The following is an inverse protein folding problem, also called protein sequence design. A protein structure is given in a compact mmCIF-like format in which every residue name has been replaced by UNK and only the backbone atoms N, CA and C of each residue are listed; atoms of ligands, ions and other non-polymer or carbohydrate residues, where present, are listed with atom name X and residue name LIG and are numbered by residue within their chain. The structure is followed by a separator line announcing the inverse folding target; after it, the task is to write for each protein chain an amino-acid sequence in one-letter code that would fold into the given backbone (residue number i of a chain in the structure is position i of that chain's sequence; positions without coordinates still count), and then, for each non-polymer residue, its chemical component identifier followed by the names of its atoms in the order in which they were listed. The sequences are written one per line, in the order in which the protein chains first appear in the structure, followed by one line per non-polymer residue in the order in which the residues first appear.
data_IF_018722411575
#
_entry.id   IF_018722411575
#
_cell.length_a   1.000
_cell.length_b   1.000
_cell.length_c   1.000
_cell.angle_alpha   90.00
_cell.angle_beta   90.00
_cell.angle_gamma   90.00
#
_symmetry.space_group_name_H-M   'P 1'
#
loop_
_entity.id
_entity.type
_entity.pdbx_description
1 polymer ?
#
# COMPACT_ATOMS: atom_id res chain seq x y z
N UNK A 1 3.70 -11.22 -20.42
CA UNK A 1 3.75 -10.43 -19.47
C UNK A 1 2.56 -11.04 -18.99
N UNK A 2 3.39 -10.83 -17.41
CA UNK A 2 1.98 -11.34 -16.49
C UNK A 2 1.73 -10.49 -15.19
N UNK A 3 0.33 -10.14 -14.88
CA UNK A 3 0.01 -9.04 -14.07
C UNK A 3 -0.68 -9.67 -12.73
N UNK A 4 0.21 -9.54 -11.62
CA UNK A 4 -0.83 -10.10 -10.41
C UNK A 4 -1.30 -9.02 -10.27
N UNK A 5 -2.73 -9.21 -9.32
CA UNK A 5 -3.31 -8.03 -8.79
C UNK A 5 -3.40 -8.34 -7.22
N UNK A 6 -2.16 -7.04 -6.59
CA UNK A 6 -2.31 -7.14 -5.32
C UNK A 6 -3.51 -6.48 -4.83
N UNK A 7 -4.80 -6.20 -5.32
CA UNK A 7 -5.63 -5.40 -4.69
C UNK A 7 -6.62 -6.18 -3.54
N UNK A 8 -7.10 -5.61 -2.15
CA UNK A 8 -8.51 -6.59 -1.81
C UNK A 8 -9.76 -5.82 -2.95
N UNK A 9 -10.92 -6.71 -2.81
CA UNK A 9 -12.08 -6.56 -3.14
C UNK A 9 -12.48 -5.43 -2.32
N UNK A 10 -13.48 -4.38 -2.41
CA UNK A 10 -13.90 -3.15 -2.16
C UNK A 10 -15.58 -4.04 -1.55
N UNK A 11 -15.99 -4.33 -0.77
CA UNK A 11 -16.92 -4.31 -0.80
C UNK A 11 -17.91 -3.32 1.05
N UNK A 12 -19.32 -3.47 0.69
CA UNK A 12 -19.81 -2.81 1.81
C UNK A 12 -20.16 -3.28 2.84
N UNK A 13 -19.52 -2.52 3.95
CA UNK A 13 -19.28 -3.02 4.80
C UNK A 13 -17.92 -4.28 5.27
N UNK A 14 -17.34 -3.95 4.57
CA UNK A 14 -15.98 -4.98 4.81
C UNK A 14 -15.38 -4.05 6.08
N UNK A 15 -14.51 -5.04 6.59
CA UNK A 15 -13.57 -4.88 7.75
C UNK A 15 -12.66 -3.63 7.26
N UNK A 16 -12.63 -3.10 8.58
CA UNK A 16 -11.74 -1.58 8.59
C UNK A 16 -10.78 -1.69 9.42
N UNK A 17 -10.03 -0.90 9.87
CA UNK A 17 -8.84 -1.13 11.53
C UNK A 17 -10.07 -0.81 12.64
N UNK A 18 -9.84 -1.79 13.66
CA UNK A 18 -10.53 -1.78 14.68
C UNK A 18 -11.00 -0.64 15.62
N UNK A 19 -11.82 0.32 15.23
CA UNK A 19 -12.48 1.71 15.55
C UNK A 19 -12.29 2.58 14.74
N UNK A 20 -11.90 2.61 13.68
CA UNK A 20 -12.01 3.14 12.45
C UNK A 20 -13.64 3.05 12.11
N UNK A 21 -14.41 4.17 11.59
CA UNK A 21 -15.54 4.45 10.62
C UNK A 21 -15.90 3.29 9.54
N UNK A 22 -17.02 2.92 9.33
CA UNK A 22 -17.30 1.94 8.48
C UNK A 22 -16.90 2.19 6.81
N UNK A 23 -16.57 1.15 6.26
CA UNK A 23 -16.55 1.22 4.65
C UNK A 23 -17.95 0.86 4.34
N UNK A 24 -18.66 2.09 3.59
CA UNK A 24 -20.08 2.22 3.07
C UNK A 24 -19.90 2.44 1.29
N UNK A 25 -20.92 1.49 0.84
CA UNK A 25 -20.99 1.50 -0.46
C UNK A 25 -22.77 1.78 -0.75
N UNK A 26 -23.45 3.00 -0.94
CA UNK A 26 -24.80 3.51 -1.07
C UNK A 26 -25.65 3.15 -2.44
N UNK A 27 -26.27 2.56 -2.49
CA UNK A 27 -26.81 2.87 -4.27
C UNK A 27 -27.37 4.13 -4.45
N UNK A 28 -26.97 5.60 -5.15
CA UNK A 28 -28.09 6.44 -5.11
C UNK A 28 -28.67 6.99 -6.23
N UNK A 29 -28.40 6.03 -7.14
CA UNK A 29 -29.65 6.34 -8.56
C UNK A 29 -29.46 4.79 -9.26
N UNK A 30 -30.49 4.52 -9.95
CA UNK A 30 -30.62 3.31 -10.61
C UNK A 30 -31.37 3.40 -12.14
N UNK A 31 -30.64 2.52 -13.16
CA UNK A 31 -30.95 2.59 -13.97
C UNK A 31 -32.73 3.05 -14.63
N UNK A 32 -33.41 2.28 -13.95
CA UNK A 32 -35.31 2.45 -14.38
C UNK A 32 -35.47 3.76 -13.75
N UNK A 33 -34.86 4.33 -12.57
CA UNK A 33 -35.69 5.48 -11.79
C UNK A 33 -34.62 7.22 -12.66
N UNK A 34 -33.83 6.64 -13.04
CA UNK A 34 -32.63 8.51 -13.47
C UNK A 34 -32.54 7.83 -14.58
N UNK A 35 -32.20 7.21 -15.35
CA UNK A 35 -31.14 6.43 -16.44
C UNK A 35 -30.33 6.38 -16.22
N UNK A 36 -29.56 5.98 -15.29
CA UNK A 36 -28.22 5.69 -14.80
C UNK A 36 -27.74 4.99 -13.39
N UNK A 37 -26.95 4.12 -12.93
CA UNK A 37 -26.51 3.68 -11.81
C UNK A 37 -25.56 3.94 -11.71
N UNK A 38 -25.70 4.47 -10.19
CA UNK A 38 -24.81 5.20 -9.40
C UNK A 38 -24.41 4.77 -7.83
N UNK A 39 -23.33 4.48 -7.43
CA UNK A 39 -22.76 4.39 -6.05
C UNK A 39 -22.30 5.52 -5.24
N UNK A 40 -22.67 5.44 -4.30
CA UNK A 40 -21.55 6.62 -3.64
C UNK A 40 -20.71 5.91 -2.55
N UNK A 41 -19.86 6.13 -2.35
CA UNK A 41 -18.35 5.43 -1.14
C UNK A 41 -18.25 6.64 -0.36
N UNK A 42 -18.32 5.87 0.86
CA UNK A 42 -18.27 6.67 2.76
C UNK A 42 -16.89 5.66 2.76
N UNK A 43 -15.81 6.58 2.83
CA UNK A 43 -14.34 5.43 2.96
C UNK A 43 -13.40 6.64 3.63
N UNK A 44 -12.50 5.21 4.78
CA UNK A 44 -11.22 6.05 5.12
C UNK A 44 -10.45 5.70 4.05
N UNK A 45 -8.76 7.01 4.75
CA UNK A 45 -7.96 6.87 3.18
C UNK A 45 -6.85 5.44 3.24
N UNK A 46 -7.14 4.85 4.69
CA UNK A 46 -6.46 3.52 5.05
C UNK A 46 -7.43 2.29 4.39
N UNK A 47 -8.44 2.43 4.26
CA UNK A 47 -9.39 1.37 4.03
C UNK A 47 -8.94 0.39 2.80
N UNK A 48 -9.08 -0.95 3.00
CA UNK A 48 -8.45 -2.20 2.27
C UNK A 48 -7.14 -1.81 1.61
N UNK A 49 -6.82 -2.38 0.63
CA UNK A 49 -5.40 -1.84 -0.13
C UNK A 49 -4.93 -0.63 -0.11
N UNK A 50 -4.00 -0.30 0.56
CA UNK A 50 -3.71 1.15 0.51
C UNK A 50 -2.01 1.63 0.26
N UNK A 51 -1.60 2.69 0.59
CA UNK A 51 -0.35 3.79 0.94
C UNK A 51 -0.51 4.73 1.87
N UNK A 52 0.22 4.59 2.96
CA UNK A 52 0.12 5.46 3.95
C UNK A 52 1.60 6.74 3.68
N UNK A 53 1.51 8.15 3.50
CA UNK A 53 2.21 9.01 4.13
C UNK A 53 2.81 9.29 5.04
N UNK A 54 4.53 10.24 5.11
CA UNK A 54 4.83 10.09 6.46
C UNK A 54 4.17 11.32 7.44
N UNK A 55 3.19 12.21 6.36
CA UNK A 55 2.09 12.61 7.48
C UNK A 55 1.24 12.25 8.73
N UNK A 56 0.98 10.81 8.18
CA UNK A 56 0.48 9.87 8.86
C UNK A 56 0.56 9.27 10.12
N UNK A 57 2.14 9.54 10.45
CA UNK A 57 2.33 9.44 11.67
C UNK A 57 3.09 10.17 12.31
N UNK A 58 3.53 11.43 11.19
CA UNK A 58 4.10 12.72 11.88
C UNK A 58 3.77 13.96 11.72
N UNK A 59 3.52 15.20 12.46
CA UNK A 59 3.13 16.10 12.46
C UNK A 59 4.06 17.04 11.73
N UNK A 60 4.55 16.65 10.72
CA UNK A 60 5.51 17.78 9.74
C UNK A 60 5.98 16.86 8.55
N UNK A 61 5.24 15.45 8.38
CA UNK A 61 5.35 14.76 7.29
C UNK A 61 5.12 15.49 5.84
N UNK A 62 5.51 14.45 4.79
CA UNK A 62 5.06 15.19 3.40
C UNK A 62 3.58 14.37 3.56
N UNK A 63 2.24 15.15 2.95
CA UNK A 63 1.21 14.44 2.28
C UNK A 63 1.32 13.62 0.90
N UNK A 64 0.33 12.90 0.85
CA UNK A 64 0.79 12.04 -1.13
C UNK A 64 0.40 13.11 -1.72
N UNK A 65 0.25 14.33 -1.83
CA UNK A 65 0.08 15.20 -3.00
C UNK A 65 0.98 16.15 -3.10
N UNK A 66 2.21 15.69 -2.04
CA UNK A 66 3.50 16.27 -2.25
C UNK A 66 4.55 15.71 -2.42
N UNK A 67 4.03 14.20 -2.72
CA UNK A 67 5.61 12.87 -3.48
C UNK A 67 4.85 12.90 -4.78
N UNK A 68 6.45 12.64 -5.29
CA UNK A 68 6.34 12.67 -6.53
C UNK A 68 5.63 11.27 -7.01
N UNK A 69 4.84 10.57 -8.53
CA UNK A 69 4.27 9.26 -8.82
C UNK A 69 5.63 8.20 -8.94
N UNK A 70 6.88 8.45 -8.68
CA UNK A 70 7.83 7.79 -9.14
C UNK A 70 8.03 6.97 -7.29
N UNK A 71 7.57 7.38 -6.96
CA UNK A 71 8.01 6.91 -5.51
C UNK A 71 6.64 6.00 -5.12
N UNK A 72 5.80 5.61 -6.15
CA UNK A 72 4.89 4.56 -5.79
C UNK A 72 5.05 3.37 -6.85
N UNK A 73 5.80 3.60 -7.08
CA UNK A 73 6.17 2.16 -8.76
C UNK A 73 7.72 2.13 -8.65
N UNK A 74 7.94 0.90 -9.51
CA UNK A 74 9.40 0.50 -9.84
C UNK A 74 9.63 -0.70 -9.25
N UNK A 75 10.97 -0.76 -9.42
CA UNK A 75 11.30 -2.39 -9.36
C UNK A 75 11.16 -2.56 -7.71
N UNK A 76 11.01 -4.11 -7.49
CA UNK A 76 10.49 -4.44 -6.66
C UNK A 76 10.91 -5.87 -6.16
N UNK A 77 11.43 -6.07 -4.55
CA UNK A 77 11.89 -7.66 -4.50
C UNK A 77 11.30 -8.39 -3.27
N UNK A 78 11.10 -9.30 -2.96
CA UNK A 78 10.55 -9.85 -1.96
C UNK A 78 11.90 -9.85 -0.84
N UNK A 79 11.20 -9.46 0.78
CA UNK A 79 12.00 -9.15 1.77
C UNK A 79 12.76 -11.02 1.83
N UNK A 80 14.27 -11.07 2.21
CA UNK A 80 14.24 -12.23 2.74
C UNK A 80 15.49 -11.62 3.94
N UNK A 81 15.79 -12.64 5.04
CA UNK A 81 16.78 -11.97 6.28
C UNK A 81 18.05 -11.89 5.98
N UNK A 82 18.71 -12.07 4.33
CA UNK A 82 19.86 -11.43 3.90
C UNK A 82 20.05 -10.35 2.89
N UNK A 83 19.07 -9.98 3.13
CA UNK A 83 18.25 -8.94 1.68
C UNK A 83 19.38 -7.76 2.13
N UNK A 84 20.02 -7.15 0.69
CA UNK A 84 20.58 -5.56 1.37
C UNK A 84 19.49 -4.60 0.77
N UNK A 85 19.05 -3.89 1.53
CA UNK A 85 18.08 -2.33 1.22
C UNK A 85 18.69 -1.69 0.14
N UNK A 86 18.11 -1.56 -0.98
CA UNK A 86 18.24 -0.21 -1.89
C UNK A 86 17.68 0.56 -1.80
N UNK A 87 17.95 1.83 -2.11
CA UNK A 87 17.79 3.55 -2.26
C UNK A 87 16.25 3.43 -3.45
N UNK A 88 16.21 2.48 -4.61
CA UNK A 88 15.07 2.84 -5.56
C UNK A 88 14.78 1.37 -5.58
N UNK A 89 14.55 0.73 -4.86
CA UNK A 89 14.03 -0.89 -4.62
C UNK A 89 12.76 -0.91 -3.76
N UNK A 90 11.46 -1.47 -3.87
CA UNK A 90 10.59 -1.47 -2.98
C UNK A 90 10.96 -2.63 -2.59
N UNK A 91 10.75 -3.43 -1.28
CA UNK A 91 10.55 -4.37 -0.46
C UNK A 91 9.14 -4.58 0.00
N UNK A 92 9.18 -5.91 -0.09
CA UNK A 92 7.78 -6.73 -0.28
C UNK A 92 7.60 -7.45 1.09
N UNK A 93 7.39 -7.88 2.11
CA UNK A 93 6.95 -8.62 3.41
C UNK A 93 5.50 -9.66 2.92
N UNK A 94 5.91 -10.50 2.46
CA UNK A 94 5.01 -11.60 1.92
C UNK A 94 4.35 -12.93 3.48
N UNK A 95 5.73 -12.83 3.75
CA UNK A 95 5.84 -14.41 4.94
C UNK A 95 6.06 -13.90 6.13
N UNK A 96 6.29 -12.51 6.92
CA UNK A 96 6.32 -12.32 7.79
C UNK A 96 6.44 -11.02 8.07
N UNK A 97 6.55 -10.20 9.47
CA UNK A 97 6.00 -9.02 9.69
C UNK A 97 7.29 -8.25 9.67
N UNK A 98 6.99 -7.28 9.71
CA UNK A 98 8.50 -6.07 10.09
C UNK A 98 8.31 -5.47 10.97
N UNK A 99 9.24 -5.73 11.98
CA UNK A 99 10.12 -5.91 13.44
C UNK A 99 10.96 -4.25 13.69
N UNK A 100 10.95 -4.01 14.76
CA UNK A 100 12.04 -2.75 15.05
C UNK A 100 13.44 -2.83 14.29
N UNK A 101 13.79 -4.23 14.98
CA UNK A 101 15.16 -4.59 14.32
C UNK A 101 15.59 -4.56 13.14
N UNK A 102 14.43 -5.19 12.03
CA UNK A 102 14.56 -4.74 10.40
C UNK A 102 14.38 -3.62 10.13
N UNK A 103 13.32 -2.79 11.08
CA UNK A 103 12.86 -1.53 10.45
C UNK A 103 14.54 -0.97 10.60
N UNK A 104 14.91 -0.83 11.76
CA UNK A 104 16.70 -0.02 11.73
C UNK A 104 17.33 0.10 11.02
N UNK A 105 17.30 -1.43 10.26
CA UNK A 105 17.99 -1.66 8.96
C UNK A 105 17.99 -1.01 7.57
N UNK A 106 16.53 -0.90 7.60
CA UNK A 106 16.08 -0.65 6.16
C UNK A 106 16.77 1.51 6.12
N UNK A 107 16.79 2.05 7.65
CA UNK A 107 17.24 3.77 7.08
C UNK A 107 18.15 3.86 6.37
N UNK A 108 19.29 2.82 6.38
CA UNK A 108 20.40 2.90 5.94
C UNK A 108 20.92 1.68 5.42
N UNK A 109 21.05 1.92 3.91
CA UNK A 109 20.46 2.94 2.77
C UNK A 109 18.98 2.47 2.89
N UNK A 110 17.92 3.32 3.03
CA UNK A 110 16.31 3.15 2.77
C UNK A 110 15.92 2.79 1.33
N UNK A 111 14.85 1.30 1.40
CA UNK A 111 14.31 1.13 0.17
C UNK A 111 13.32 1.97 -0.20
N UNK A 112 12.42 2.04 -1.04
CA UNK A 112 11.86 3.02 -1.76
C UNK A 112 10.45 3.29 -1.32
N UNK A 113 10.17 1.97 -1.20
CA UNK A 113 8.25 1.87 0.04
C UNK A 113 9.21 0.33 0.38
N UNK A 114 8.11 0.21 1.48
CA UNK A 114 8.15 -1.38 2.05
C UNK A 114 6.56 -1.52 1.94
N UNK A 115 6.15 -2.98 1.59
CA UNK A 115 4.90 -2.97 1.31
C UNK A 115 4.83 -4.70 2.53
N UNK A 116 3.63 -4.69 2.91
CA UNK A 116 3.22 -5.70 3.56
C UNK A 116 2.03 -6.77 3.28
N UNK A 117 2.20 -7.80 3.46
CA UNK A 117 0.80 -8.93 2.99
C UNK A 117 -0.28 -8.56 4.01
N UNK A 118 -1.46 -8.76 3.74
CA UNK A 118 -2.54 -8.81 4.18
C UNK A 118 -2.98 -10.12 5.35
N UNK A 119 -1.89 -10.59 5.02
CA UNK A 119 -1.62 -11.56 6.31
C UNK A 119 -0.89 -10.79 7.42
N UNK A 120 -0.83 -10.11 7.92
CA UNK A 120 -0.14 -9.46 8.97
C UNK A 120 -0.04 -7.74 8.92
N UNK A 121 -0.04 -7.47 10.16
CA UNK A 121 -0.77 -5.95 10.08
C UNK A 121 0.65 -4.91 10.80
N UNK A 122 0.75 -3.81 10.65
CA UNK A 122 2.12 -3.13 10.89
C UNK A 122 2.03 -3.07 12.35
N UNK A 123 3.02 -3.17 13.25
CA UNK A 123 3.11 -2.76 14.44
C UNK A 123 3.45 -1.26 13.96
N UNK A 124 2.19 -0.21 15.29
CA UNK A 124 2.07 0.99 15.50
C UNK A 124 3.86 1.50 14.93
N UNK A 125 4.59 1.26 16.12
CA UNK A 125 5.25 1.91 16.48
C UNK A 125 6.61 1.45 15.53
N UNK A 126 6.86 0.63 15.12
CA UNK A 126 7.79 0.21 14.19
C UNK A 126 7.23 0.95 12.36
N UNK A 127 5.76 0.86 12.33
CA UNK A 127 5.39 1.95 11.17
C UNK A 127 5.78 3.25 11.19
N UNK A 128 5.21 3.82 12.51
CA UNK A 128 5.43 5.43 12.32
C UNK A 128 6.55 5.38 12.54
N UNK A 129 7.83 4.76 12.51
CA UNK A 129 9.33 5.03 12.87
C UNK A 129 9.52 5.20 11.65
N UNK A 130 9.57 3.91 10.32
CA UNK A 130 9.64 4.06 9.02
C UNK A 130 8.87 5.13 8.15
N UNK A 131 7.94 6.16 8.71
CA UNK A 131 7.25 6.65 8.07
C UNK A 131 7.52 7.93 8.63
N UNK A 132 8.54 8.11 9.65
CA UNK A 132 8.89 9.14 10.24
C UNK A 132 10.69 9.58 9.64
N UNK A 133 11.27 8.20 8.62
CA UNK A 133 12.33 8.06 7.92
C UNK A 133 12.06 8.37 6.41
N UNK A 134 11.11 8.85 6.24
CA UNK A 134 10.35 9.36 5.00
C UNK A 134 10.35 7.58 3.53
N UNK A 135 9.85 6.49 4.71
CA UNK A 135 9.58 5.28 3.83
C UNK A 135 8.37 4.65 3.90
N UNK A 136 7.68 5.09 3.06
CA UNK A 136 6.23 4.82 2.70
C UNK A 136 5.51 3.57 2.70
N UNK A 137 4.88 2.69 3.66
CA UNK A 137 4.33 1.80 3.48
C UNK A 137 2.88 1.75 2.42
N UNK A 138 3.05 0.12 1.73
CA UNK A 138 1.84 -0.32 1.60
C UNK A 138 1.22 -1.23 2.39
N UNK A 139 -0.03 -1.11 2.68
CA UNK A 139 -0.64 -2.10 3.54
C UNK A 139 -2.17 -3.04 2.58
N UNK A 140 -1.92 -4.39 3.25
CA UNK A 140 -3.42 -5.77 2.53
C UNK A 140 -3.25 -5.33 1.46
N UNK A 141 -1.77 -5.88 1.14
CA UNK A 141 -1.18 -6.44 -0.03
C UNK A 141 -2.02 -7.60 -0.21
N UNK A 142 -2.80 -8.18 -0.97
CA UNK A 142 -3.33 -10.08 -1.00
C UNK A 142 -2.43 -10.33 -2.15
N UNK A 143 -2.49 -11.37 -2.57
CA UNK A 143 -1.97 -12.20 -3.48
C UNK A 143 -0.29 -12.50 -3.71
N UNK A 144 0.00 -11.98 -2.01
CA UNK A 144 1.73 -11.92 -2.28
C UNK A 144 2.24 -13.04 -2.68
N UNK A 145 1.74 -13.89 -2.15
CA UNK A 145 2.31 -15.41 -1.88
C UNK A 145 3.24 -15.87 -3.72
N UNK A 146 1.84 -15.66 -4.78
CA UNK A 146 2.56 -15.22 -6.44
C UNK A 146 3.63 -14.83 -6.80
N UNK A 147 4.50 -13.30 -6.01
CA UNK A 147 5.11 -13.32 -5.85
C UNK A 147 6.30 -13.63 -6.68
N UNK A 148 7.02 -13.33 -7.42
CA UNK A 148 8.58 -13.67 -7.93
C UNK A 148 9.53 -13.19 -7.00
N UNK A 149 10.61 -13.87 -7.11
CA UNK A 149 11.96 -12.95 -6.09
C UNK A 149 11.93 -11.12 -6.86
N UNK A 150 11.60 -10.88 -8.24
CA UNK A 150 11.61 -9.59 -7.94
C UNK A 150 10.85 -9.54 -9.71
N UNK A 151 10.23 -8.02 -9.62
CA UNK A 151 8.93 -7.97 -10.10
C UNK A 151 9.23 -6.00 -10.33
N UNK A 152 7.72 -5.42 -11.48
CA UNK A 152 7.75 -4.13 -11.13
C UNK A 152 6.41 -4.01 -10.41
N UNK A 153 6.53 -3.05 -9.40
CA UNK A 153 5.22 -2.60 -8.41
C UNK A 153 4.96 -1.96 -9.12
N UNK A 154 3.35 -1.82 -9.18
CA UNK A 154 2.48 0.05 -9.38
C UNK A 154 1.70 -0.16 -8.17
N UNK A 155 1.68 0.95 -7.38
CA UNK A 155 0.59 1.23 -6.39
C UNK A 155 0.29 2.39 -6.42
N UNK A 156 -0.31 3.21 -7.36
CA UNK A 156 -0.76 4.95 -7.41
C UNK A 156 -1.61 5.39 -6.93
N UNK A 157 -1.90 6.27 -5.88
CA UNK A 157 -2.80 6.80 -4.80
C UNK A 157 -3.88 7.70 -5.39
N UNK A 158 -4.59 7.83 -5.34
CA UNK A 158 -5.78 8.91 -5.41
C UNK A 158 -5.10 10.55 -4.75
N UNK A 159 -4.96 11.18 -5.91
CA UNK A 159 -4.65 12.61 -5.71
C UNK A 159 -5.33 13.19 -4.54
N UNK A 160 -5.45 12.79 -3.14
CA UNK A 160 -6.15 13.80 -2.36
C UNK A 160 -5.55 14.76 -1.86
N UNK A 161 -6.20 15.83 -1.84
CA UNK A 161 -5.57 17.03 -0.98
C UNK A 161 -5.06 16.84 0.24
N UNK A 162 -3.42 17.39 0.60
CA UNK A 162 -3.49 16.92 2.00
C UNK A 162 -3.85 15.50 2.43
N UNK A 163 -3.70 14.49 1.87
CA UNK A 163 -4.05 12.96 1.94
C UNK A 163 -2.59 12.66 2.99
N UNK A 164 -3.46 11.67 3.89
CA UNK A 164 -2.33 11.19 4.54
C UNK A 164 -1.78 9.76 4.26
N UNK A 165 -2.87 9.35 3.68
CA UNK A 165 -2.91 7.83 2.47
C UNK A 165 -3.90 7.48 1.79
N UNK A 166 -3.80 6.68 1.23
CA UNK A 166 -5.05 6.64 -0.08
C UNK A 166 -5.11 4.71 -0.54
N UNK A 167 -6.63 4.54 -0.90
CA UNK A 167 -6.54 3.11 -1.49
C UNK A 167 -5.68 3.16 -2.82
N UNK A 168 -5.25 2.43 -3.52
CA UNK A 168 -4.35 1.90 -4.67
C UNK A 168 -4.69 0.48 -5.28
N UNK A 169 -4.93 0.76 -6.48
CA UNK A 169 -5.07 -0.47 -7.26
C UNK A 169 -3.53 -1.24 -7.43
N UNK A 170 -3.17 -1.90 -6.44
CA UNK A 170 -1.72 -2.50 -6.16
C UNK A 170 -1.71 -3.56 -7.40
N UNK A 171 -0.70 -3.63 -8.12
CA UNK A 171 -0.26 -4.56 -9.64
C UNK A 171 1.40 -4.92 -9.50
N UNK A 172 1.69 -5.93 -9.15
CA UNK A 172 2.78 -6.55 -9.82
C UNK A 172 2.79 -7.52 -11.30
N UNK A 173 4.05 -6.72 -11.62
CA UNK A 173 4.09 -7.12 -13.28
C UNK A 173 5.77 -7.83 -13.30
N UNK A 174 5.42 -9.03 -13.97
CA UNK A 174 6.29 -9.74 -14.24
C UNK A 174 6.95 -9.96 -15.91
N UNK A 175 8.06 -9.71 -15.73
CA UNK A 175 8.31 -9.70 -17.47
C UNK A 175 9.37 -11.29 -17.49
N UNK A 176 8.85 -11.44 -18.75
CA UNK A 176 9.06 -13.33 -18.92
C UNK A 176 10.21 -13.27 -19.27
N UNK A 177 11.09 -12.39 -19.01
CA UNK A 177 12.67 -12.47 -19.30
C UNK A 177 13.11 -12.70 -18.33
N UNK A 178 13.00 -12.99 -16.78
CA UNK A 178 13.41 -13.24 -15.67
C UNK A 178 13.05 -14.42 -14.97
N UNK A 179 12.78 -15.29 -16.27
CA UNK A 179 12.37 -16.64 -15.21
C UNK A 179 13.66 -17.62 -15.62
#
# INVERSE_FOLDING_TARGET
MKIIDLTQELFDHMSVYPGDPDFIIEQVQTLDKEGWNMKRIHMNLHDGTHVNAPIHATTSGKTLDALPLERFMGKCVLYKDDIIFEPNVGVIFSTQNIDMPIAEKMIKPPPKFVGLSEKFEFDIEVEKYLLAHDIISFENLTNTEALPESFTFYGFPLRVRGGDGSPVRAVAIIDEHNL
#
